data_IF_905594962136
#
_entry.id   IF_905594962136
#
_cell.length_a   1.000
_cell.length_b   1.000
_cell.length_c   1.000
_cell.angle_alpha   90.00
_cell.angle_beta   90.00
_cell.angle_gamma   90.00
#
_symmetry.space_group_name_H-M   'P 1'
#
loop_
_entity.id
_entity.type
_entity.pdbx_description
1 polymer ?
#
# COMPACT_ATOMS: atom_id res chain seq x y z
N UNK A 1 10.51 -19.92 -2.01
CA UNK A 1 10.66 -19.36 -1.60
C UNK A 1 11.60 -18.83 -1.87
N UNK A 2 12.21 -17.19 -2.54
CA UNK A 2 13.65 -16.70 -2.47
C UNK A 2 14.04 -16.61 -0.86
N UNK A 3 15.19 -16.65 -1.46
CA UNK A 3 16.38 -16.37 0.42
C UNK A 3 16.70 -15.16 -0.20
N UNK A 4 16.91 -14.29 1.66
CA UNK A 4 17.91 -13.43 1.48
C UNK A 4 19.30 -13.76 1.13
N UNK A 5 19.90 -12.92 0.10
CA UNK A 5 21.05 -13.18 -0.53
C UNK A 5 22.05 -11.58 0.19
N UNK A 6 22.79 -11.52 0.92
CA UNK A 6 23.57 -10.26 1.25
C UNK A 6 24.42 -10.01 -0.31
N UNK A 7 24.93 -9.65 -1.16
CA UNK A 7 26.21 -9.13 -2.04
C UNK A 7 26.30 -7.63 -1.34
N UNK A 8 27.77 -8.06 -1.22
CA UNK A 8 28.80 -7.10 -0.33
C UNK A 8 30.07 -7.65 -0.72
N UNK A 9 31.11 -6.65 -1.10
CA UNK A 9 32.83 -6.67 -1.19
C UNK A 9 33.62 -6.56 0.22
N UNK A 10 32.66 -6.39 1.28
CA UNK A 10 33.35 -6.21 2.69
C UNK A 10 33.03 -7.52 3.51
N UNK A 11 33.55 -7.72 3.80
CA UNK A 11 33.40 -8.70 5.28
C UNK A 11 33.17 -8.38 6.45
N UNK A 12 32.48 -9.18 7.51
CA UNK A 12 32.38 -8.67 9.03
C UNK A 12 33.75 -7.94 9.82
N UNK A 13 34.43 -7.07 10.47
CA UNK A 13 35.16 -6.86 10.77
C UNK A 13 35.02 -6.28 12.12
N UNK A 14 36.48 -6.24 12.79
CA UNK A 14 36.22 -5.76 13.94
C UNK A 14 35.40 -6.35 14.88
N UNK A 15 34.38 -5.79 15.72
CA UNK A 15 33.07 -6.94 16.69
C UNK A 15 32.00 -6.98 15.86
N UNK A 16 32.12 -6.87 14.63
CA UNK A 16 30.82 -7.07 14.08
C UNK A 16 30.59 -8.11 13.65
N UNK A 17 31.37 -9.34 13.50
CA UNK A 17 31.41 -10.94 13.56
C UNK A 17 30.79 -11.39 14.64
N UNK A 18 31.37 -11.05 16.24
CA UNK A 18 30.41 -11.34 17.45
C UNK A 18 29.09 -10.84 17.79
N UNK A 19 28.89 -9.20 17.32
CA UNK A 19 28.21 -8.69 17.58
C UNK A 19 26.53 -9.75 16.29
N UNK A 20 26.73 -10.06 15.06
CA UNK A 20 26.05 -10.57 14.15
C UNK A 20 25.77 -11.80 14.62
N UNK A 21 27.07 -12.55 15.41
CA UNK A 21 26.47 -14.05 15.97
C UNK A 21 25.82 -13.89 17.04
N UNK A 22 25.91 -12.72 17.92
CA UNK A 22 25.12 -13.04 19.00
C UNK A 22 23.19 -12.48 18.85
N UNK A 23 23.20 -11.33 18.17
CA UNK A 23 21.92 -11.33 17.88
C UNK A 23 21.65 -12.21 17.15
N UNK A 24 21.82 -13.01 16.20
CA UNK A 24 21.93 -14.38 15.35
C UNK A 24 20.94 -15.59 16.29
N UNK A 25 21.84 -15.97 17.17
CA UNK A 25 21.18 -16.86 18.17
C UNK A 25 20.12 -16.16 18.91
N UNK A 26 19.72 -15.03 19.70
CA UNK A 26 19.35 -14.41 19.81
C UNK A 26 17.71 -14.26 19.61
N UNK A 27 17.68 -14.04 18.43
CA UNK A 27 16.74 -14.11 17.29
C UNK A 27 16.25 -15.57 17.43
N UNK A 28 16.87 -16.36 17.13
CA UNK A 28 16.70 -18.01 17.30
C UNK A 28 16.32 -18.65 18.37
N UNK A 29 16.66 -18.53 19.17
CA UNK A 29 16.15 -18.39 20.53
C UNK A 29 15.25 -18.37 21.13
N UNK A 30 14.68 -17.18 20.06
CA UNK A 30 12.75 -16.51 20.63
C UNK A 30 12.91 -14.95 21.48
N UNK A 31 14.22 -14.87 21.63
CA UNK A 31 14.48 -13.75 22.45
C UNK A 31 13.61 -12.48 21.40
N UNK A 32 12.28 -11.62 22.36
CA UNK A 32 11.56 -10.87 21.78
C UNK A 32 12.71 -9.21 21.75
N UNK A 33 12.84 -8.86 22.36
CA UNK A 33 13.89 -7.61 22.19
C UNK A 33 15.10 -7.80 22.75
N UNK A 34 16.21 -7.00 21.45
CA UNK A 34 17.53 -7.03 21.91
C UNK A 34 17.39 -5.40 21.46
N UNK A 35 19.12 -5.42 21.81
CA UNK A 35 19.70 -4.18 21.82
C UNK A 35 21.14 -3.74 21.06
N UNK A 36 21.32 -3.45 19.87
CA UNK A 36 22.26 -3.70 19.29
C UNK A 36 23.34 -1.96 19.59
N UNK A 37 24.25 -1.89 20.96
CA UNK A 37 25.03 -0.88 21.29
C UNK A 37 26.17 -0.95 20.32
N UNK A 38 25.76 0.21 18.92
CA UNK A 38 26.59 0.54 17.97
C UNK A 38 27.25 1.87 18.14
N UNK A 39 28.69 2.13 18.19
CA UNK A 39 29.37 3.86 18.22
C UNK A 39 28.44 4.17 16.67
N UNK A 40 28.62 5.37 16.38
CA UNK A 40 28.52 6.24 15.47
C UNK A 40 30.01 5.45 14.25
N UNK A 41 29.60 5.12 13.12
CA UNK A 41 30.56 4.59 12.13
C UNK A 41 31.21 3.15 12.22
N UNK A 42 30.51 2.78 13.07
CA UNK A 42 30.68 1.26 13.22
C UNK A 42 30.26 -0.01 12.19
N UNK A 43 29.86 0.68 11.32
CA UNK A 43 29.23 0.02 10.26
C UNK A 43 27.39 -0.74 10.63
N UNK A 44 26.67 -0.15 11.47
CA UNK A 44 25.19 -0.79 11.93
C UNK A 44 24.42 -1.33 11.00
N UNK A 45 24.44 -1.05 10.07
CA UNK A 45 23.06 -1.09 8.81
C UNK A 45 24.05 -2.26 8.41
N UNK A 46 24.99 -3.00 7.96
CA UNK A 46 26.15 -3.76 7.39
C UNK A 46 25.85 -5.13 8.41
N UNK A 47 26.07 -4.57 9.96
CA UNK A 47 25.77 -5.55 11.06
C UNK A 47 23.92 -6.41 11.02
N UNK A 48 23.04 -5.53 10.45
CA UNK A 48 21.81 -5.73 10.76
C UNK A 48 21.28 -6.14 9.14
N UNK A 49 22.20 -6.17 8.53
CA UNK A 49 22.39 -6.88 7.14
C UNK A 49 22.60 -8.38 7.19
N UNK A 50 23.73 -8.24 7.43
CA UNK A 50 23.70 -10.24 8.23
C UNK A 50 23.18 -10.66 8.78
N UNK A 51 22.48 -9.81 10.09
CA UNK A 51 21.40 -10.64 10.86
C UNK A 51 20.39 -11.27 10.24
N UNK A 52 19.91 -10.34 9.11
CA UNK A 52 18.63 -10.74 8.35
C UNK A 52 19.01 -11.83 7.59
N UNK A 53 20.18 -11.70 6.55
CA UNK A 53 20.33 -13.01 5.71
C UNK A 53 21.02 -14.09 6.78
N UNK A 54 20.84 -14.46 8.17
CA UNK A 54 21.28 -15.40 8.69
C UNK A 54 20.12 -15.94 9.28
N UNK A 55 18.77 -15.02 9.53
CA UNK A 55 18.24 -15.24 9.96
C UNK A 55 16.51 -15.49 9.23
N UNK A 56 16.78 -14.79 8.06
CA UNK A 56 15.82 -15.57 7.04
C UNK A 56 14.20 -15.07 7.16
N UNK A 57 13.71 -13.64 7.66
CA UNK A 57 12.56 -13.04 8.12
C UNK A 57 12.66 -11.67 7.46
N UNK A 58 11.22 -11.92 6.64
CA UNK A 58 10.46 -10.68 5.95
C UNK A 58 11.07 -9.29 7.44
N UNK A 59 11.83 -8.34 7.27
CA UNK A 59 12.04 -7.15 8.54
C UNK A 59 11.37 -6.18 8.11
N UNK A 60 10.87 -5.09 9.20
CA UNK A 60 10.20 -3.95 9.08
C UNK A 60 11.54 -3.07 10.12
N UNK A 61 12.25 -2.18 9.08
CA UNK A 61 13.12 -1.28 9.57
C UNK A 61 12.76 0.52 9.83
N UNK A 62 12.40 0.35 11.02
CA UNK A 62 11.88 2.37 11.61
C UNK A 62 12.70 2.74 11.72
N UNK A 63 11.98 4.15 10.65
CA UNK A 63 13.13 5.30 11.11
C UNK A 63 12.58 6.46 12.01
N UNK A 64 13.05 7.62 12.42
CA UNK A 64 12.75 8.17 12.87
C UNK A 64 12.46 9.87 11.80
N UNK A 65 13.03 9.62 11.02
CA UNK A 65 12.89 11.13 9.60
C UNK A 65 12.72 9.84 8.23
N UNK A 66 12.48 10.78 7.50
CA UNK A 66 12.06 10.42 5.73
C UNK A 66 13.81 10.73 5.34
N UNK A 67 14.61 11.36 5.64
CA UNK A 67 15.91 11.20 4.82
C UNK A 67 16.68 9.77 5.71
N UNK A 68 16.82 9.68 6.70
CA UNK A 68 17.49 8.57 7.57
C UNK A 68 16.88 7.15 6.88
N UNK A 69 15.60 7.64 6.58
CA UNK A 69 14.97 6.32 5.86
C UNK A 69 15.14 6.18 4.43
N UNK A 70 15.42 6.79 3.73
CA UNK A 70 15.97 6.71 2.37
C UNK A 70 17.33 6.31 2.64
N UNK A 71 18.21 6.85 3.13
CA UNK A 71 19.76 6.06 3.47
C UNK A 71 19.37 4.41 3.47
N UNK A 72 18.64 4.73 4.66
CA UNK A 72 18.68 3.11 4.80
C UNK A 72 18.73 2.30 4.01
N UNK A 73 17.09 2.86 3.27
CA UNK A 73 16.68 1.86 1.55
C UNK A 73 17.67 1.53 0.59
N UNK A 74 18.33 2.97 0.58
CA UNK A 74 19.59 2.97 -0.17
C UNK A 74 20.44 1.47 -0.16
N UNK A 75 20.59 1.71 1.40
CA UNK A 75 21.96 0.89 1.83
C UNK A 75 21.36 -0.49 1.57
N UNK A 76 19.94 -0.37 2.07
CA UNK A 76 19.07 -2.65 1.77
C UNK A 76 19.20 -2.51 0.57
N UNK A 77 19.33 -1.74 -0.27
CA UNK A 77 19.20 -1.95 -1.95
C UNK A 77 20.13 -2.63 -2.36
N UNK A 78 21.70 -1.77 -1.82
CA UNK A 78 22.92 -2.29 -2.36
C UNK A 78 23.17 -3.41 -2.20
N UNK A 79 22.95 -3.87 -0.82
CA UNK A 79 23.18 -5.01 0.26
C UNK A 79 22.31 -6.35 -0.61
N UNK A 80 20.89 -5.95 -0.31
CA UNK A 80 20.29 -6.63 -1.30
C UNK A 80 19.36 -6.42 -2.67
N UNK A 81 20.35 -6.71 -3.82
CA UNK A 81 20.03 -6.51 -4.78
C UNK A 81 18.72 -7.46 -5.53
N UNK A 82 18.78 -8.57 -5.10
CA UNK A 82 17.68 -9.69 -5.37
C UNK A 82 16.88 -9.77 -4.72
N UNK A 83 16.83 -9.33 -3.87
CA UNK A 83 15.68 -9.25 -2.99
C UNK A 83 14.83 -7.78 -2.87
N UNK A 84 13.10 -7.71 -2.10
CA UNK A 84 12.16 -6.71 -2.49
C UNK A 84 12.75 -5.99 -0.90
N UNK A 85 13.65 -4.67 -1.72
CA UNK A 85 13.86 -3.99 -0.24
C UNK A 85 12.88 -2.65 -0.85
N UNK A 86 11.71 -2.18 0.13
CA UNK A 86 10.53 -1.62 0.06
C UNK A 86 11.05 -0.50 0.82
N UNK A 87 10.67 0.67 0.45
CA UNK A 87 9.93 1.90 0.79
C UNK A 87 8.91 2.39 1.32
N UNK A 88 8.44 2.62 2.72
CA UNK A 88 7.29 2.91 3.16
C UNK A 88 7.05 4.34 3.64
N UNK A 89 6.80 5.45 3.41
CA UNK A 89 6.53 6.24 4.15
C UNK A 89 5.44 7.50 3.90
N UNK A 90 4.60 8.46 4.86
CA UNK A 90 4.24 9.18 4.11
C UNK A 90 4.08 9.79 2.71
N UNK A 91 3.30 9.56 1.72
CA UNK A 91 3.34 10.05 1.07
C UNK A 91 2.51 11.19 0.32
N UNK A 92 2.35 12.17 1.75
CA UNK A 92 2.21 13.62 1.36
C UNK A 92 3.35 14.44 1.78
N UNK A 93 3.62 15.22 0.15
CA UNK A 93 4.25 16.13 0.40
C UNK A 93 4.02 17.29 1.16
N UNK A 94 2.79 17.46 1.20
CA UNK A 94 1.98 18.89 1.80
C UNK A 94 1.03 18.03 2.96
N UNK A 95 0.79 18.02 4.13
CA UNK A 95 -0.96 17.66 5.17
C UNK A 95 -0.88 18.82 5.78
N UNK A 96 -2.58 19.13 5.67
CA UNK A 96 -2.96 19.68 6.38
C UNK A 96 -4.34 19.02 6.75
N UNK A 97 -4.19 18.84 8.21
CA UNK A 97 -5.61 17.58 9.06
C UNK A 97 -6.67 18.77 8.71
N UNK A 98 -7.63 18.08 8.54
CA UNK A 98 -8.86 18.41 9.40
C UNK A 98 -9.15 19.26 10.60
N UNK A 99 -9.55 20.41 11.33
CA UNK A 99 -8.97 20.63 12.14
C UNK A 99 -10.19 22.09 12.70
N UNK A 100 -11.09 22.04 14.00
CA UNK A 100 -11.54 23.01 14.08
C UNK A 100 -11.11 24.18 15.29
N UNK A 101 -10.63 25.17 15.42
CA UNK A 101 -10.32 25.94 16.45
C UNK A 101 -11.55 26.92 17.21
N UNK A 102 -11.86 26.59 18.24
CA UNK A 102 -13.17 26.80 19.16
C UNK A 102 -12.60 28.41 19.12
N UNK A 103 -11.54 28.87 19.53
CA UNK A 103 -11.39 30.12 20.31
C UNK A 103 -11.74 31.04 18.79
N UNK A 104 -11.58 31.06 17.30
CA UNK A 104 -12.41 31.81 16.97
C UNK A 104 -12.81 31.57 15.40
N UNK A 105 -14.06 30.36 15.78
CA UNK A 105 -14.61 30.00 15.62
C UNK A 105 -14.49 29.32 13.81
N UNK A 106 -13.41 29.06 14.07
CA UNK A 106 -12.49 28.45 12.81
C UNK A 106 -12.62 26.95 12.18
N UNK A 107 -13.34 26.67 10.62
CA UNK A 107 -13.01 25.34 10.12
C UNK A 107 -11.75 25.57 9.45
N UNK A 108 -10.72 24.45 9.50
CA UNK A 108 -9.47 24.36 8.76
C UNK A 108 -10.22 22.86 7.97
N UNK A 109 -9.90 23.38 6.80
CA UNK A 109 -10.12 21.95 5.76
C UNK A 109 -9.33 21.44 5.45
N UNK A 110 -9.62 19.43 5.32
CA UNK A 110 -7.77 18.98 4.78
C UNK A 110 -7.57 19.52 3.65
N UNK A 111 -6.46 19.79 3.74
CA UNK A 111 -5.89 20.12 2.38
C UNK A 111 -4.07 19.38 2.08
N UNK A 112 -3.89 18.61 1.12
CA UNK A 112 -3.20 17.56 1.06
C UNK A 112 -2.22 17.34 -0.61
N UNK A 113 -1.34 17.50 -0.25
CA UNK A 113 0.00 16.60 -1.62
C UNK A 113 0.05 15.65 -1.81
N UNK A 114 -0.44 14.73 -2.78
CA UNK A 114 0.11 13.47 -3.01
C UNK A 114 1.21 13.48 -3.41
N UNK A 115 2.55 12.60 -2.86
CA UNK A 115 3.66 12.55 -4.21
C UNK A 115 3.37 11.27 -4.39
N UNK A 116 2.81 11.44 -5.91
CA UNK A 116 2.94 9.70 -6.60
C UNK A 116 4.09 8.75 -6.65
N UNK A 117 4.86 9.43 -6.72
CA UNK A 117 5.95 8.35 -6.29
C UNK A 117 6.29 7.42 -4.67
N UNK A 118 6.40 8.20 -4.25
CA UNK A 118 6.02 7.54 -2.79
C UNK A 118 4.30 6.87 -2.86
N UNK A 119 3.50 7.28 -3.49
CA UNK A 119 2.44 6.09 -2.90
C UNK A 119 2.63 5.10 -3.78
N UNK A 120 3.43 4.84 -4.54
CA UNK A 120 3.70 3.61 -5.71
C UNK A 120 4.25 2.71 -4.84
N UNK A 121 5.36 3.49 -4.32
CA UNK A 121 6.32 3.08 -3.39
C UNK A 121 5.81 1.87 -2.10
N UNK A 122 4.44 2.86 -1.50
CA UNK A 122 3.78 1.96 -0.51
C UNK A 122 2.63 1.01 -0.80
N UNK A 123 2.36 1.02 -2.29
CA UNK A 123 1.49 -0.40 -2.96
C UNK A 123 2.56 -1.65 -3.47
N UNK A 124 4.13 -0.83 -4.00
CA UNK A 124 4.88 -2.22 -3.91
C UNK A 124 5.25 -2.33 -2.60
N UNK A 125 5.77 -1.80 -1.60
CA UNK A 125 5.88 -2.62 -0.23
C UNK A 125 4.57 -3.19 0.13
N UNK A 126 3.23 -3.35 0.08
CA UNK A 126 2.43 -4.37 0.61
C UNK A 126 2.24 -5.18 -0.84
N UNK A 127 2.33 -5.17 -1.42
CA UNK A 127 2.15 -6.17 -2.45
C UNK A 127 3.38 -6.95 -2.34
N UNK A 128 4.48 -6.88 -2.12
CA UNK A 128 5.53 -7.18 -1.98
C UNK A 128 5.23 -8.81 -0.74
N UNK A 129 4.86 -8.20 0.51
CA UNK A 129 4.61 -8.74 1.77
C UNK A 129 3.49 -10.01 1.05
N UNK A 130 2.55 -10.26 -0.07
CA UNK A 130 1.99 -10.99 -0.07
C UNK A 130 2.68 -11.95 -1.61
N UNK A 131 3.30 -11.17 -2.23
CA UNK A 131 4.05 -12.29 -3.05
C UNK A 131 5.08 -13.01 -2.86
N UNK A 132 6.15 -12.47 -1.87
CA UNK A 132 7.51 -12.78 -1.52
C UNK A 132 7.67 -13.16 0.04
N UNK A 133 8.73 -13.64 0.10
CA UNK A 133 9.37 -13.93 2.12
C UNK A 133 10.62 -13.10 2.42
N UNK A 134 11.40 -12.96 1.12
CA UNK A 134 12.23 -12.14 1.27
C UNK A 134 11.91 -10.67 0.87
N UNK A 135 11.53 -9.52 1.94
CA UNK A 135 11.36 -8.18 1.83
C UNK A 135 11.76 -7.64 2.95
N UNK A 136 12.24 -6.36 2.81
CA UNK A 136 13.01 -5.59 3.79
C UNK A 136 12.23 -4.56 3.66
N UNK A 137 11.24 -3.81 4.46
CA UNK A 137 10.59 -2.23 4.53
C UNK A 137 11.14 -1.66 5.27
N UNK A 138 11.71 -0.74 4.72
CA UNK A 138 12.12 0.46 5.47
C UNK A 138 10.98 1.08 5.34
N UNK A 139 10.91 2.17 6.81
CA UNK A 139 9.60 2.92 6.87
C UNK A 139 9.48 3.77 7.93
N UNK A 140 8.80 5.32 8.35
CA UNK A 140 8.70 5.94 9.14
C UNK A 140 7.30 5.32 9.95
N UNK A 141 7.10 6.32 11.07
CA UNK A 141 5.73 5.95 11.94
C UNK A 141 4.26 5.96 11.35
N UNK A 142 4.49 6.03 9.94
CA UNK A 142 3.60 5.52 8.56
C UNK A 142 3.07 4.40 8.77
N UNK A 143 4.14 3.31 9.35
CA UNK A 143 3.37 1.75 9.54
C UNK A 143 2.68 1.45 10.61
N UNK A 144 2.37 2.82 11.42
CA UNK A 144 1.49 2.57 12.97
C UNK A 144 0.46 2.92 12.30
N UNK A 145 0.42 3.69 11.11
CA UNK A 145 -1.12 4.51 11.05
C UNK A 145 -2.01 3.58 10.47
N UNK A 146 -3.36 3.52 9.86
CA UNK A 146 -4.52 2.85 9.39
C UNK A 146 -4.32 2.31 8.35
N UNK A 147 -4.53 1.32 7.60
CA UNK A 147 -4.56 1.02 5.93
C UNK A 147 -6.01 0.19 6.50
N UNK A 148 -6.35 -0.42 5.29
CA UNK A 148 -7.09 -1.18 5.05
C UNK A 148 -7.08 -1.96 5.33
N UNK A 149 -7.72 -3.09 5.65
CA UNK A 149 -7.96 -4.93 5.83
C UNK A 149 -6.83 -5.69 5.21
N UNK A 150 -6.29 -5.96 5.42
CA UNK A 150 -5.20 -7.66 4.67
C UNK A 150 -5.93 -8.03 3.81
N UNK A 151 -6.87 -9.18 4.42
CA UNK A 151 -8.17 -9.65 4.26
C UNK A 151 -8.82 -8.86 3.06
N UNK A 152 -9.00 -7.89 3.00
CA UNK A 152 -9.65 -7.59 1.72
C UNK A 152 -9.33 -7.17 1.20
N UNK A 153 -7.90 -6.41 0.70
CA UNK A 153 -6.47 -6.26 -0.17
C UNK A 153 -6.55 -7.83 -0.66
N UNK A 154 -6.37 -8.97 -0.21
CA UNK A 154 -5.66 -9.84 -0.83
C UNK A 154 -6.79 -10.59 -1.31
N UNK A 155 -8.31 -10.17 -1.06
CA UNK A 155 -9.53 -11.37 -1.81
C UNK A 155 -9.61 -10.18 -2.77
N UNK A 156 -9.93 -9.02 -2.77
CA UNK A 156 -10.04 -7.94 -4.02
C UNK A 156 -9.26 -8.50 -5.18
N UNK A 157 -7.78 -8.64 -4.74
CA UNK A 157 -6.52 -9.11 -6.21
C UNK A 157 -7.06 -10.22 -7.15
N UNK A 158 -7.40 -9.56 -8.30
CA UNK A 158 -7.81 -10.77 -9.63
C UNK A 158 -5.85 -10.89 -9.66
N UNK A 159 -6.39 -12.40 -9.99
CA UNK A 159 -5.59 -13.37 -10.00
C UNK A 159 -5.75 -13.32 -11.52
N UNK A 160 -4.67 -13.34 -12.48
CA UNK A 160 -4.74 -13.98 -13.92
C UNK A 160 -3.88 -14.88 -14.65
N UNK A 161 -4.01 -16.12 -15.20
CA UNK A 161 -2.77 -16.55 -16.18
C UNK A 161 -3.54 -17.05 -17.34
N UNK A 162 -2.46 -17.46 -18.19
CA UNK A 162 -2.78 -17.84 -19.51
C UNK A 162 -3.64 -19.34 -19.89
N UNK A 163 -4.60 -19.09 -20.29
CA UNK A 163 -5.59 -20.66 -20.35
C UNK A 163 -6.79 -20.27 -19.24
N UNK A 164 -6.71 -19.31 -18.46
CA UNK A 164 -8.03 -19.03 -17.86
C UNK A 164 -9.06 -18.65 -18.61
N UNK A 165 -10.31 -19.06 -18.77
CA UNK A 165 -11.62 -18.59 -18.81
C UNK A 165 -12.29 -17.77 -18.22
N UNK A 166 -12.23 -16.70 -19.05
CA UNK A 166 -12.80 -15.36 -18.22
C UNK A 166 -13.26 -14.57 -19.38
N UNK A 167 -14.76 -14.03 -19.31
CA UNK A 167 -14.68 -12.77 -19.96
C UNK A 167 -14.08 -11.55 -19.37
N UNK A 168 -13.64 -10.81 -20.74
CA UNK A 168 -13.05 -9.67 -20.92
C UNK A 168 -13.71 -8.07 -19.93
N UNK A 169 -14.91 -8.40 -20.15
CA UNK A 169 -15.66 -7.37 -19.17
C UNK A 169 -15.74 -7.59 -18.11
N UNK A 170 -16.01 -9.13 -17.36
CA UNK A 170 -16.07 -9.41 -16.22
C UNK A 170 -14.96 -9.37 -15.60
N UNK A 171 -13.20 -8.92 -16.16
CA UNK A 171 -12.45 -8.48 -15.73
C UNK A 171 -12.23 -7.16 -15.32
N UNK A 172 -12.52 -6.41 -16.57
CA UNK A 172 -13.14 -4.92 -16.64
C UNK A 172 -13.69 -4.36 -15.18
N UNK A 173 -15.01 -4.88 -14.95
CA UNK A 173 -15.62 -5.02 -13.89
C UNK A 173 -14.82 -4.69 -12.68
N UNK A 174 -14.00 -5.96 -12.25
CA UNK A 174 -13.11 -6.36 -11.21
C UNK A 174 -12.23 -5.22 -11.07
N UNK A 175 -11.68 -5.04 -12.36
CA UNK A 175 -10.44 -3.90 -11.82
C UNK A 175 -11.37 -2.27 -11.70
N UNK A 176 -12.57 -1.98 -11.67
CA UNK A 176 -13.42 -0.89 -11.29
C UNK A 176 -13.72 -1.36 -9.92
N UNK A 177 -14.11 -2.21 -9.44
CA UNK A 177 -14.06 -2.30 -8.08
C UNK A 177 -13.02 -2.25 -6.89
N UNK A 178 -11.89 -2.47 -8.05
CA UNK A 178 -10.49 -2.30 -7.18
C UNK A 178 -10.24 -0.96 -7.23
N UNK A 179 -10.51 -0.22 -7.48
CA UNK A 179 -10.58 0.99 -7.55
C UNK A 179 -9.48 1.81 -8.87
N UNK A 180 -9.45 0.94 -9.87
CA UNK A 180 -8.74 1.59 -11.33
C UNK A 180 -9.77 2.33 -12.07
N UNK A 181 -9.54 3.47 -12.98
CA UNK A 181 -10.36 3.62 -13.73
C UNK A 181 -9.70 3.33 -14.95
N UNK A 182 -10.60 3.49 -15.89
CA UNK A 182 -10.99 3.35 -17.38
C UNK A 182 -10.12 4.52 -18.07
N UNK A 183 -8.95 4.61 -18.82
CA UNK A 183 -8.60 5.86 -19.45
C UNK A 183 -7.68 5.51 -20.72
N UNK A 184 -8.62 5.27 -22.14
CA UNK A 184 -7.73 5.50 -23.37
C UNK A 184 -6.30 6.42 -23.70
N UNK A 185 -6.64 7.51 -22.71
CA UNK A 185 -5.53 8.41 -23.25
C UNK A 185 -4.88 8.88 -23.13
N UNK A 186 -4.78 8.74 -21.24
CA UNK A 186 -4.24 9.35 -20.13
C UNK A 186 -3.47 7.45 -19.31
N UNK A 187 -2.58 6.94 -20.04
CA UNK A 187 -2.59 5.87 -19.35
C UNK A 187 -1.25 5.92 -17.99
N UNK A 188 -2.15 5.99 -17.01
CA UNK A 188 -0.85 6.15 -15.72
C UNK A 188 -1.27 5.04 -15.22
N UNK A 189 -0.85 5.24 -13.60
CA UNK A 189 -0.84 4.00 -12.82
C UNK A 189 -2.10 3.84 -12.18
N UNK A 190 -2.40 3.15 -11.69
CA UNK A 190 -4.07 2.59 -11.22
C UNK A 190 -5.39 2.88 -12.43
N UNK A 191 -4.84 2.93 -13.67
CA UNK A 191 -5.60 2.90 -14.66
C UNK A 191 -5.93 1.83 -15.91
N UNK A 192 -6.39 1.20 -16.58
CA UNK A 192 -6.43 0.73 -17.46
C UNK A 192 -7.10 1.00 -18.73
N UNK A 193 -7.16 0.50 -20.28
CA UNK A 193 -7.76 0.52 -21.49
C UNK A 193 -7.40 -0.45 -22.26
N UNK A 194 -8.71 -0.77 -23.32
CA UNK A 194 -8.85 -1.45 -24.16
C UNK A 194 -8.72 -1.04 -25.75
N UNK A 195 -8.29 -2.33 -25.67
CA UNK A 195 -7.74 -2.11 -27.72
C UNK A 195 -8.57 -3.36 -28.33
N UNK A 196 -9.31 -3.32 -28.85
CA UNK A 196 -10.15 -4.93 -29.19
C UNK A 196 -9.82 -6.05 -28.05
N UNK A 197 -9.23 -6.84 -28.25
CA UNK A 197 -9.10 -7.95 -27.59
C UNK A 197 -7.41 -8.31 -26.56
N UNK A 198 -7.24 -6.93 -26.16
CA UNK A 198 -6.31 -6.50 -25.37
C UNK A 198 -6.70 -5.42 -24.49
N UNK A 199 -5.84 -5.66 -23.42
CA UNK A 199 -6.36 -5.01 -21.95
C UNK A 199 -5.33 -4.67 -21.62
N UNK A 200 -4.56 -3.43 -21.63
CA UNK A 200 -3.88 -2.85 -20.64
C UNK A 200 -3.82 -2.21 -19.34
N UNK A 201 -3.43 -2.45 -18.54
CA UNK A 201 -3.17 -2.79 -17.10
C UNK A 201 -2.03 -1.75 -16.48
N UNK A 202 -2.16 -0.83 -16.06
CA UNK A 202 -1.17 -0.23 -15.48
C UNK A 202 -0.86 -0.15 -13.97
N UNK A 203 -0.69 -1.38 -12.89
CA UNK A 203 -0.66 -1.24 -11.50
C UNK A 203 -0.20 -0.28 -10.65
N UNK A 204 -0.96 0.17 -9.66
CA UNK A 204 -0.55 0.99 -8.64
C UNK A 204 1.39 0.97 -8.29
N UNK A 205 1.60 -0.22 -8.48
CA UNK A 205 2.67 -0.32 -7.89
C UNK A 205 4.41 -0.30 -8.67
N UNK A 206 3.95 -0.45 -9.77
CA UNK A 206 4.48 -0.04 -11.26
C UNK A 206 5.19 1.51 -11.80
N UNK A 207 6.16 1.94 -11.78
CA UNK A 207 6.94 3.10 -12.55
C UNK A 207 6.98 3.16 -14.10
N UNK A 208 6.66 2.04 -14.80
CA UNK A 208 7.40 2.08 -16.17
C UNK A 208 6.91 0.80 -17.18
N UNK A 209 6.11 0.01 -16.31
CA UNK A 209 5.73 -1.93 -16.47
C UNK A 209 4.56 -1.96 -16.24
N UNK A 210 3.43 -1.85 -17.67
CA UNK A 210 2.37 -2.11 -17.82
C UNK A 210 2.06 -3.74 -17.36
N UNK A 211 0.79 -4.59 -17.25
CA UNK A 211 0.66 -5.96 -18.05
C UNK A 211 -0.26 -5.40 -19.10
N UNK A 212 -0.06 -5.95 -20.00
CA UNK A 212 -1.21 -6.37 -21.50
C UNK A 212 -1.79 -8.04 -21.11
N UNK A 213 -2.91 -8.02 -21.33
CA UNK A 213 -3.29 -9.19 -21.07
C UNK A 213 -4.38 -9.40 -22.48
N UNK A 214 -3.65 -10.34 -23.35
CA UNK A 214 -4.47 -10.44 -24.63
C UNK A 214 -5.17 -11.94 -24.49
N UNK A 215 -6.76 -11.42 -25.03
CA UNK A 215 -7.72 -12.50 -25.17
C UNK A 215 -7.97 -12.70 -26.98
N UNK A 216 -8.21 -14.50 -26.50
CA UNK A 216 -8.87 -15.29 -27.61
C UNK A 216 -10.32 -15.67 -27.44
N UNK A 217 -11.29 -14.74 -27.89
CA UNK A 217 -12.69 -15.12 -26.91
C UNK A 217 -12.91 -14.69 -25.50
N UNK A 218 -13.21 -15.67 -24.61
CA UNK A 218 -13.15 -15.70 -23.27
C UNK A 218 -12.41 -16.07 -22.79
N UNK A 219 -11.15 -16.54 -23.75
CA UNK A 219 -9.76 -17.07 -22.95
C UNK A 219 -8.75 -16.02 -22.85
N UNK A 220 -8.01 -16.21 -21.15
CA UNK A 220 -6.37 -15.06 -21.80
C UNK A 220 -5.77 -15.85 -22.78
N UNK A 221 -5.50 -15.67 -23.90
CA UNK A 221 -4.49 -16.57 -24.69
C UNK A 221 -2.69 -15.97 -23.94
N UNK A 222 -2.64 -14.59 -23.67
CA UNK A 222 -1.05 -14.38 -23.04
C UNK A 222 -1.43 -13.87 -22.55
N UNK A 223 -0.16 -13.15 -21.48
CA UNK A 223 0.35 -12.36 -20.37
C UNK A 223 1.71 -11.82 -20.86
N UNK A 224 1.74 -10.34 -21.13
CA UNK A 224 3.25 -9.68 -21.24
C UNK A 224 2.91 -8.73 -20.53
N UNK A 225 4.15 -8.21 -19.90
CA UNK A 225 5.04 -7.27 -19.10
C UNK A 225 4.98 -6.05 -20.58
N UNK A 226 5.16 -4.68 -20.60
CA UNK A 226 5.34 -3.92 -21.54
C UNK A 226 5.57 -2.36 -21.24
N UNK A 227 6.99 -2.11 -21.36
CA UNK A 227 6.99 -0.78 -21.10
C UNK A 227 6.24 0.16 -21.77
N UNK A 228 5.19 1.19 -20.69
CA UNK A 228 4.41 2.53 -20.99
C UNK A 228 4.86 3.12 -21.84
N UNK A 229 5.93 3.79 -22.22
CA UNK A 229 6.45 4.55 -22.91
C UNK A 229 6.25 4.14 -24.07
N UNK A 230 7.28 3.17 -24.59
CA UNK A 230 7.52 2.27 -25.59
C UNK A 230 6.81 1.22 -26.64
N UNK A 231 5.99 0.74 -25.38
CA UNK A 231 5.16 -0.01 -25.67
C UNK A 231 5.68 -1.22 -26.02
N UNK A 232 7.04 -1.44 -25.85
CA UNK A 232 7.61 -2.65 -25.98
C UNK A 232 7.58 -3.92 -25.01
N UNK A 233 7.51 -5.14 -25.65
CA UNK A 233 7.46 -6.60 -24.74
C UNK A 233 8.38 -6.91 -23.72
N UNK A 234 8.31 -6.32 -22.55
CA UNK A 234 9.58 -6.36 -21.68
C UNK A 234 9.87 -8.11 -20.78
N UNK A 235 8.71 -8.45 -21.60
CA UNK A 235 8.74 -10.00 -20.77
C UNK A 235 6.92 -10.59 -20.77
N UNK A 236 7.25 -12.11 -20.70
CA UNK A 236 5.95 -12.89 -20.57
C UNK A 236 5.78 -13.02 -19.34
N UNK A 237 4.35 -13.52 -19.14
CA UNK A 237 4.02 -13.77 -17.50
C UNK A 237 3.38 -15.19 -17.64
N UNK A 238 3.58 -15.89 -16.71
CA UNK A 238 2.88 -17.52 -16.29
C UNK A 238 1.41 -17.08 -15.62
N UNK A 239 1.92 -16.02 -14.99
CA UNK A 239 0.90 -15.57 -13.87
C UNK A 239 0.76 -14.02 -13.12
N UNK A 240 -0.36 -13.45 -13.27
CA UNK A 240 0.26 -11.94 -12.63
C UNK A 240 -0.92 -11.81 -11.72
N UNK A 241 -0.82 -11.02 -10.56
CA UNK A 241 -1.25 -10.73 -9.50
C UNK A 241 -1.91 -8.84 -9.37
N UNK A 242 -3.16 -8.74 -9.94
CA UNK A 242 -3.45 -7.16 -9.82
C UNK A 242 -3.81 -7.01 -8.65
N UNK A 243 -3.07 -6.30 -7.66
CA UNK A 243 -3.62 -5.86 -6.34
C UNK A 243 -4.83 -4.39 -6.42
N UNK A 244 -5.46 -4.14 -5.80
CA UNK A 244 -6.70 -2.75 -5.74
C UNK A 244 -5.26 -1.66 -5.59
N UNK A 245 -5.96 -0.50 -6.59
CA UNK A 245 -5.32 0.78 -6.96
C UNK A 245 -5.36 1.69 -5.59
N UNK A 246 -6.06 1.10 -4.39
CA UNK A 246 -6.02 1.91 -3.33
C UNK A 246 -5.84 1.03 -2.27
N UNK A 247 -5.24 1.56 -1.13
CA UNK A 247 -5.16 0.64 0.52
C UNK A 247 -6.64 0.60 1.19
N UNK A 248 -7.69 1.20 1.14
CA UNK A 248 -8.95 1.62 1.71
C UNK A 248 -9.66 0.95 0.85
N UNK A 249 -9.61 0.31 -0.61
CA UNK A 249 -10.75 -0.51 -1.27
C UNK A 249 -11.37 -1.62 -0.14
N UNK A 250 -12.38 -1.64 -0.73
CA UNK A 250 -13.32 -2.54 0.44
C UNK A 250 -14.49 -2.92 -0.58
N UNK A 251 -14.82 -4.37 -0.55
CA UNK A 251 -15.88 -5.28 -1.09
C UNK A 251 -17.42 -3.91 -0.56
N UNK A 252 -18.49 -4.79 -1.63
CA UNK A 252 -19.89 -3.31 -1.78
C UNK A 252 -21.10 -3.90 -0.29
N UNK A 253 -20.52 -5.24 -0.01
CA UNK A 253 -21.26 -5.45 1.08
C UNK A 253 -21.02 -5.20 2.28
N UNK A 254 -19.42 -5.44 2.35
CA UNK A 254 -18.98 -4.26 3.78
C UNK A 254 -19.31 -3.13 3.69
N UNK A 255 -19.14 -2.23 2.68
CA UNK A 255 -19.64 -1.13 2.55
C UNK A 255 -21.18 -0.73 2.86
N UNK A 256 -22.23 -1.87 2.74
CA UNK A 256 -23.65 -1.35 2.75
C UNK A 256 -24.00 -1.67 4.34
N UNK A 257 -22.86 -2.49 5.18
CA UNK A 257 -23.30 -2.81 6.42
C UNK A 257 -22.28 -1.81 7.02
N UNK A 258 -21.13 -1.22 6.70
CA UNK A 258 -20.88 -0.21 6.93
C UNK A 258 -21.50 1.43 7.24
N UNK A 259 -21.98 1.56 6.14
CA UNK A 259 -23.08 2.48 5.91
C UNK A 259 -24.63 2.66 7.09
N UNK A 260 -24.88 1.33 7.26
CA UNK A 260 -25.80 0.72 7.64
C UNK A 260 -25.57 1.42 9.41
N UNK A 261 -24.38 0.93 9.55
CA UNK A 261 -24.00 1.38 11.28
C UNK A 261 -23.63 2.53 11.40
N UNK A 262 -22.82 3.71 10.14
CA UNK A 262 -22.98 4.91 10.04
C UNK A 262 -24.06 5.71 10.54
N UNK A 263 -25.00 5.22 9.45
CA UNK A 263 -26.61 5.62 9.82
C UNK A 263 -27.06 5.39 11.49
N UNK A 264 -26.97 4.37 11.80
CA UNK A 264 -27.20 4.12 13.28
C UNK A 264 -26.47 4.98 14.01
N UNK A 265 -24.98 4.90 14.62
CA UNK A 265 -24.49 6.19 14.98
C UNK A 265 -24.65 7.50 14.82
N UNK A 266 -24.96 7.71 14.14
CA UNK A 266 -25.63 9.41 13.29
C UNK A 266 -27.06 9.61 13.94
N UNK A 267 -27.56 8.97 13.70
CA UNK A 267 -28.99 8.98 14.77
C UNK A 267 -28.57 9.12 16.55
N UNK A 268 -28.19 8.53 17.08
CA UNK A 268 -27.99 8.18 18.55
C UNK A 268 -26.86 9.64 18.66
N UNK A 269 -26.49 9.81 17.82
CA UNK A 269 -25.18 11.02 17.90
C UNK A 269 -26.15 12.49 18.04
N UNK A 270 -27.34 12.43 16.52
CA UNK A 270 -27.67 13.39 16.62
C UNK A 270 -29.00 13.79 17.47
N UNK A 271 -29.70 12.19 17.98
CA UNK A 271 -30.70 12.33 19.39
C UNK A 271 -29.39 13.45 20.55
N UNK A 272 -28.84 12.60 20.67
CA UNK A 272 -27.60 13.47 22.26
C UNK A 272 -27.75 14.84 21.84
N UNK A 273 -27.22 15.29 20.68
CA UNK A 273 -26.65 16.76 20.57
C UNK A 273 -27.77 17.61 20.58
N UNK A 274 -29.18 17.37 20.01
CA UNK A 274 -30.42 17.77 19.96
C UNK A 274 -30.68 18.04 21.64
N UNK A 275 -30.83 17.08 22.17
CA UNK A 275 -31.36 17.34 23.24
C UNK A 275 -30.74 18.02 24.52
N UNK A 276 -29.34 18.11 24.14
CA UNK A 276 -28.37 18.94 25.01
C UNK A 276 -28.45 20.56 24.26
N UNK A 277 -29.07 20.64 23.77
CA UNK A 277 -29.22 22.06 23.10
C UNK A 277 -28.51 22.17 22.11
N UNK A 278 -27.47 21.39 21.63
CA UNK A 278 -26.60 21.72 20.45
C UNK A 278 -27.04 21.72 18.97
N UNK A 279 -27.72 22.81 18.60
CA UNK A 279 -28.88 22.32 17.36
C UNK A 279 -27.50 22.40 16.33
N UNK A 280 -26.88 23.47 16.40
CA UNK A 280 -26.08 23.69 15.23
C UNK A 280 -24.84 22.88 14.82
N UNK A 281 -24.51 22.40 16.10
CA UNK A 281 -23.57 20.76 15.85
C UNK A 281 -24.25 19.87 15.63
N UNK A 282 -25.62 19.73 15.80
CA UNK A 282 -26.42 18.51 15.12
C UNK A 282 -26.54 18.93 13.74
N UNK A 283 -26.90 19.98 13.17
CA UNK A 283 -27.17 20.23 11.64
C UNK A 283 -25.49 20.02 10.92
N UNK A 284 -24.20 20.14 11.32
CA UNK A 284 -23.44 20.82 10.66
C UNK A 284 -23.25 19.20 10.49
N UNK A 285 -22.85 17.87 11.82
CA UNK A 285 -23.16 16.51 11.70
C UNK A 285 -24.22 16.00 10.21
N UNK A 286 -24.92 16.10 10.93
CA UNK A 286 -26.22 15.73 9.98
C UNK A 286 -25.61 15.88 8.61
N UNK A 287 -25.17 16.94 7.97
CA UNK A 287 -25.52 17.46 6.44
C UNK A 287 -24.00 17.05 6.30
N UNK A 288 -23.03 16.81 6.87
CA UNK A 288 -21.89 16.40 6.15
C UNK A 288 -22.26 14.64 6.01
N UNK A 289 -22.06 14.47 7.09
CA UNK A 289 -22.57 12.82 7.14
C UNK A 289 -23.15 12.06 6.22
N UNK A 290 -24.46 12.62 5.61
CA UNK A 290 -25.52 12.33 5.42
C UNK A 290 -24.92 12.38 3.63
N UNK A 291 -23.97 13.73 3.29
CA UNK A 291 -23.65 13.66 2.17
C UNK A 291 -22.28 12.65 1.89
N UNK A 292 -21.25 12.52 2.53
CA UNK A 292 -20.65 11.48 2.79
C UNK A 292 -21.25 9.81 2.45
N UNK A 293 -22.60 9.31 3.14
CA UNK A 293 -23.16 8.07 2.55
C UNK A 293 -23.40 8.25 1.55
N UNK A 294 -23.93 9.11 0.95
CA UNK A 294 -24.75 9.30 -0.27
C UNK A 294 -23.33 9.21 -1.32
N UNK A 295 -22.28 9.67 -1.30
CA UNK A 295 -21.11 9.30 -2.05
C UNK A 295 -20.53 8.18 -2.06
N UNK A 296 -20.58 7.38 -1.03
CA UNK A 296 -19.94 6.18 -0.55
C UNK A 296 -21.44 5.12 -1.22
N UNK A 297 -22.50 5.21 -1.39
CA UNK A 297 -23.76 4.68 -2.16
C UNK A 297 -23.21 4.55 -3.60
N UNK A 298 -23.05 5.77 -3.79
CA UNK A 298 -22.84 6.26 -5.79
C UNK A 298 -22.01 5.85 -6.29
N UNK A 299 -20.68 6.25 -5.18
CA UNK A 299 -19.05 5.89 -5.99
C UNK A 299 -18.63 4.98 -5.49
N UNK A 300 -18.67 4.92 -3.99
CA UNK A 300 -17.86 3.55 -3.27
C UNK A 300 -16.45 4.34 -2.70
N UNK A 301 -16.95 5.80 -2.47
CA UNK A 301 -16.00 6.55 -2.05
C UNK A 301 -16.33 7.69 -1.65
N UNK A 302 -15.51 8.44 -0.38
CA UNK A 302 -15.79 9.82 -0.06
C UNK A 302 -14.94 10.38 0.64
N UNK A 303 -14.68 11.75 0.15
CA UNK A 303 -13.62 12.43 0.55
C UNK A 303 -13.52 12.32 2.43
N UNK A 304 -12.37 11.67 3.00
CA UNK A 304 -12.20 11.88 4.59
C UNK A 304 -12.90 10.25 4.74
N UNK A 305 -12.60 9.47 3.85
CA UNK A 305 -13.19 7.86 4.01
C UNK A 305 -12.37 7.46 5.49
N UNK A 306 -11.42 7.89 5.57
CA UNK A 306 -10.58 6.93 6.73
C UNK A 306 -11.33 7.86 8.04
N UNK A 307 -12.07 8.96 8.32
CA UNK A 307 -13.15 8.86 9.48
C UNK A 307 -13.82 7.57 9.74
N UNK A 308 -14.00 6.99 8.92
CA UNK A 308 -15.34 5.82 9.06
C UNK A 308 -14.53 4.95 9.07
N UNK A 309 -13.15 4.57 9.23
CA UNK A 309 -12.16 2.98 9.28
C UNK A 309 -12.85 2.02 10.33
N UNK A 310 -13.64 2.71 11.13
CA UNK A 310 -13.77 1.43 12.16
C UNK A 310 -15.40 0.44 11.50
N UNK A 311 -16.24 1.49 10.91
CA UNK A 311 -17.26 0.65 10.36
C UNK A 311 -16.99 -0.40 9.38
#
# INVERSE_FOLDING_TARGET
MPEFKLRSDFKPTGDQPKAIEELTELIKSGSRHQTLLGVTGSGKTYTIANVIERVQKPTLVIAHNKTLAAQLCNEFSEFFPDNAVEYFVSYYDYYQPEAYIPSTDTYIEKDSSINDEIDKLRHSATAALFERRDVIIVASVSCIYGLGDPEDYTDLMISLRPGMIRDRDEIIRKLVEIQYTRNQFDFKRGTFRVMGDVLDIFPPSSSKTAIRVEFFGDEIERITEIDVLTGEVTGIRSHVAIFPASHFATGREKMERAIKSIEEELEERLKYLRDNGKLLEAQRLEQRTRYDIEMMREIGFCQGIENYSRH
#
